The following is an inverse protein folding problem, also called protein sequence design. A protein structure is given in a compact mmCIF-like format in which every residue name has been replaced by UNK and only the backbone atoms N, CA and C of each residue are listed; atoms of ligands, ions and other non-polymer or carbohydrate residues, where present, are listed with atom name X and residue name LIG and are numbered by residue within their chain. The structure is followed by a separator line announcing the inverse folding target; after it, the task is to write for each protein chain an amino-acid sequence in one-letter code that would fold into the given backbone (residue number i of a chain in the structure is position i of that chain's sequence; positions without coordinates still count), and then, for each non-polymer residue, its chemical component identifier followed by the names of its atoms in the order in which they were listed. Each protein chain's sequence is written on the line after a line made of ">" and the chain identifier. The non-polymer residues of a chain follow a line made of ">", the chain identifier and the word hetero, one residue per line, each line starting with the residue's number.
data_IF_720508395509
#
_entry.id   IF_720508395509
#
_cell.length_a   1.000
_cell.length_b   1.000
_cell.length_c   1.000
_cell.angle_alpha   90.00
_cell.angle_beta   90.00
_cell.angle_gamma   90.00
#
_symmetry.space_group_name_H-M   'P 1'
#
loop_
_entity.id
_entity.type
_entity.pdbx_description
1 polymer ?
#
# COMPACT_ATOMS: atom_id res chain seq x y z
N UNK A 1 -15.71 -34.78 -16.07
CA UNK A 1 -14.55 -33.91 -16.14
C UNK A 1 -15.04 -32.35 -15.14
N UNK A 2 -14.48 -32.57 -14.21
CA UNK A 2 -14.94 -30.94 -13.54
C UNK A 2 -13.64 -30.12 -13.91
N UNK A 3 -14.55 -29.24 -14.59
CA UNK A 3 -13.81 -28.28 -14.66
C UNK A 3 -13.17 -26.90 -13.77
N UNK A 4 -11.91 -27.32 -13.42
CA UNK A 4 -11.85 -26.55 -12.08
C UNK A 4 -11.95 -25.10 -12.72
N UNK A 5 -13.00 -24.00 -12.07
CA UNK A 5 -12.72 -22.81 -11.59
C UNK A 5 -11.76 -21.91 -11.61
N UNK A 6 -11.52 -20.91 -13.01
CA UNK A 6 -10.62 -20.74 -13.09
C UNK A 6 -10.30 -19.65 -11.73
N UNK A 7 -9.38 -19.33 -11.23
CA UNK A 7 -8.85 -18.65 -10.17
C UNK A 7 -8.30 -17.27 -10.57
N UNK A 8 -9.11 -16.53 -9.89
CA UNK A 8 -8.34 -15.64 -10.51
C UNK A 8 -7.04 -14.76 -9.66
N UNK A 9 -6.87 -15.09 -8.39
CA UNK A 9 -6.06 -14.78 -7.29
C UNK A 9 -4.50 -15.87 -7.63
N UNK A 10 -3.57 -15.50 -8.09
CA UNK A 10 -2.34 -15.54 -7.91
C UNK A 10 -1.00 -14.71 -6.81
N UNK A 11 -0.61 -15.42 -6.79
CA UNK A 11 0.81 -14.56 -6.00
C UNK A 11 0.96 -13.37 -6.33
N UNK A 12 1.36 -13.20 -8.25
CA UNK A 12 1.61 -11.75 -8.44
C UNK A 12 0.41 -11.01 -8.15
N UNK A 13 -0.66 -11.38 -8.46
CA UNK A 13 -1.99 -10.56 -8.32
C UNK A 13 -1.90 -10.01 -6.89
N UNK A 14 -2.06 -10.91 -5.87
CA UNK A 14 -2.05 -10.73 -4.69
C UNK A 14 -0.53 -9.60 -4.23
N UNK A 15 0.56 -9.86 -4.74
CA UNK A 15 1.65 -8.36 -4.82
C UNK A 15 1.51 -7.49 -4.92
N UNK A 16 0.88 -7.65 -6.60
CA UNK A 16 0.55 -6.41 -7.10
C UNK A 16 -0.69 -5.19 -6.94
N UNK A 17 -1.36 -6.25 -5.52
CA UNK A 17 -3.00 -5.15 -4.67
C UNK A 17 -2.04 -4.75 -4.11
N UNK A 18 -1.15 -5.55 -3.30
CA UNK A 18 -0.39 -4.69 -2.17
C UNK A 18 0.56 -3.75 -2.01
N UNK A 19 1.27 -3.79 -3.61
CA UNK A 19 2.13 -2.98 -3.88
C UNK A 19 1.10 -1.31 -4.32
N UNK A 20 0.09 -1.72 -4.67
CA UNK A 20 -0.99 -0.27 -5.10
C UNK A 20 -0.90 0.03 -3.90
N UNK A 21 -1.60 -0.73 -2.68
CA UNK A 21 -1.92 -0.34 -1.47
C UNK A 21 -0.62 0.69 -0.94
N UNK A 22 0.84 0.02 -0.99
CA UNK A 22 1.80 0.96 -0.60
C UNK A 22 2.16 1.78 -1.20
N UNK A 23 1.40 1.99 -2.57
CA UNK A 23 1.59 3.17 -3.02
C UNK A 23 0.65 4.31 -3.24
N UNK A 24 -0.41 4.00 -2.53
CA UNK A 24 -1.68 4.97 -2.17
C UNK A 24 -1.03 5.63 -0.80
N UNK A 25 -0.63 4.64 0.24
CA UNK A 25 -0.01 5.01 1.57
C UNK A 25 1.27 5.88 1.40
N UNK A 26 2.03 5.83 0.43
CA UNK A 26 3.01 7.00 0.48
C UNK A 26 2.51 8.19 0.27
N UNK A 27 1.64 8.61 -0.70
CA UNK A 27 0.99 9.64 -0.88
C UNK A 27 -0.03 10.12 0.31
N UNK A 28 -0.16 9.25 1.38
CA UNK A 28 -1.04 9.69 2.68
C UNK A 28 -0.07 11.09 3.29
N UNK A 29 -0.43 12.10 3.41
CA UNK A 29 -0.26 12.54 4.24
C UNK A 29 0.75 12.08 5.75
N UNK A 30 1.54 12.69 6.28
CA UNK A 30 2.32 12.05 7.55
C UNK A 30 1.81 12.68 8.54
N UNK A 31 1.39 11.68 9.17
CA UNK A 31 0.37 11.88 10.58
C UNK A 31 1.06 12.82 11.13
N UNK A 32 0.63 14.28 10.85
CA UNK A 32 0.71 15.32 11.88
C UNK A 32 0.16 14.87 13.32
N UNK A 33 1.17 15.13 14.35
CA UNK A 33 0.28 15.34 15.27
C UNK A 33 -0.59 16.46 15.70
N UNK A 34 -1.95 17.17 16.12
CA UNK A 34 -2.78 17.72 15.76
C UNK A 34 -2.09 19.29 16.59
N UNK A 35 -0.79 19.70 16.15
CA UNK A 35 -0.22 20.47 17.06
C UNK A 35 -0.66 22.06 17.53
N UNK A 36 -0.48 22.92 18.25
CA UNK A 36 -0.86 24.15 18.15
C UNK A 36 -0.85 24.69 17.35
N UNK A 37 -2.54 25.25 16.69
CA UNK A 37 -2.98 25.68 15.58
C UNK A 37 -2.64 27.00 16.20
N UNK A 38 -1.82 27.50 15.00
CA UNK A 38 -1.67 29.06 15.37
C UNK A 38 -3.09 29.63 15.66
N UNK A 39 -3.46 30.20 16.19
CA UNK A 39 -4.52 31.22 15.76
C UNK A 39 -4.34 32.63 15.48
N UNK A 40 -3.46 33.15 14.73
CA UNK A 40 -2.68 34.04 14.37
C UNK A 40 -3.35 33.58 13.31
N UNK A 41 -3.89 35.13 12.50
CA UNK A 41 -3.88 35.21 11.32
C UNK A 41 -3.33 34.93 10.20
N UNK A 42 -3.62 34.57 9.32
CA UNK A 42 -2.51 34.38 7.91
C UNK A 42 -2.20 35.42 8.02
N UNK A 43 -0.74 36.09 8.23
CA UNK A 43 -0.56 37.31 7.67
C UNK A 43 -0.08 36.98 6.19
N UNK A 44 -0.44 37.95 5.70
CA UNK A 44 -0.51 38.29 3.98
C UNK A 44 0.74 37.56 3.81
N UNK A 45 0.68 36.47 3.11
CA UNK A 45 1.66 35.74 2.38
C UNK A 45 1.54 36.78 1.50
N UNK A 46 3.08 37.60 1.20
CA UNK A 46 4.08 38.61 0.37
C UNK A 46 3.87 38.18 -0.60
N UNK A 47 3.40 38.67 -1.99
CA UNK A 47 3.38 37.87 -3.28
C UNK A 47 4.89 36.89 -3.80
N UNK A 48 5.30 37.59 -2.89
CA UNK A 48 7.36 36.77 -2.80
C UNK A 48 7.08 35.51 -2.48
N UNK A 49 6.45 35.66 -1.01
CA UNK A 49 6.19 34.06 -0.14
C UNK A 49 5.51 33.16 -1.27
N UNK A 50 4.51 33.49 -1.81
CA UNK A 50 3.41 32.42 -2.81
C UNK A 50 5.05 32.19 -3.96
N UNK A 51 5.33 33.05 -4.44
CA UNK A 51 6.45 32.68 -5.51
C UNK A 51 7.48 31.92 -5.23
N UNK A 52 7.95 32.39 -4.17
CA UNK A 52 9.34 31.38 -3.46
C UNK A 52 8.42 29.89 -3.40
N UNK A 53 7.69 29.59 -2.55
CA UNK A 53 7.11 28.25 -2.62
C UNK A 53 6.26 27.83 -4.04
N UNK A 54 6.73 28.46 -4.79
CA UNK A 54 5.99 27.95 -6.06
C UNK A 54 7.40 27.42 -7.20
N UNK A 55 8.08 28.14 -6.88
CA UNK A 55 9.33 27.70 -7.70
C UNK A 55 10.80 26.90 -6.48
N UNK A 56 10.26 27.04 -4.76
CA UNK A 56 11.39 25.82 -4.29
C UNK A 56 10.51 25.36 -3.61
N UNK A 57 9.34 25.06 -3.64
CA UNK A 57 8.33 24.00 -3.43
C UNK A 57 8.31 22.93 -3.85
N UNK A 58 8.66 21.73 -2.39
CA UNK A 58 8.83 20.31 -3.61
C UNK A 58 7.44 20.00 -4.04
N UNK A 59 7.19 19.97 -5.08
CA UNK A 59 6.12 19.27 -5.47
C UNK A 59 5.43 18.20 -4.82
N UNK A 60 4.56 18.60 -3.71
CA UNK A 60 3.85 17.76 -3.05
C UNK A 60 3.23 16.67 -3.87
N UNK A 61 3.22 15.06 -3.71
CA UNK A 61 2.25 14.02 -4.43
C UNK A 61 0.66 14.59 -4.10
N UNK A 62 0.27 14.24 -4.99
CA UNK A 62 -1.37 14.36 -5.14
C UNK A 62 -2.04 13.61 -4.47
N UNK A 63 -2.91 13.82 -3.01
CA UNK A 63 -2.89 13.35 -1.77
C UNK A 63 -4.18 12.49 -2.74
N UNK A 64 -3.88 10.86 -1.96
CA UNK A 64 -5.08 10.09 -2.25
C UNK A 64 -6.88 10.44 -2.37
N UNK A 65 -7.39 9.84 -2.86
CA UNK A 65 -9.09 10.70 -3.27
C UNK A 65 -9.26 9.33 -1.85
N UNK A 66 -10.74 9.66 -1.18
CA UNK A 66 -10.97 8.51 -0.55
C UNK A 66 -11.40 7.13 -0.88
N UNK A 67 -11.87 6.74 -1.89
CA UNK A 67 -11.87 5.30 -2.23
C UNK A 67 -10.24 4.70 -2.62
N UNK A 68 -9.61 5.68 -2.56
CA UNK A 68 -8.22 4.85 -2.73
C UNK A 68 -7.95 4.50 -1.34
N UNK A 69 -7.97 5.33 -0.78
CA UNK A 69 -8.01 4.91 1.04
C UNK A 69 -8.60 3.73 1.08
N UNK A 70 -9.79 3.84 1.12
CA UNK A 70 -10.69 2.83 1.88
C UNK A 70 -10.44 1.35 0.54
N UNK A 71 -9.69 1.24 -0.61
CA UNK A 71 -9.03 0.49 -0.82
C UNK A 71 -8.24 -0.12 -0.72
N UNK A 72 -6.57 0.87 -0.21
CA UNK A 72 -5.68 0.57 0.73
C UNK A 72 -6.15 -0.46 1.83
N UNK A 73 -6.76 0.15 2.37
CA UNK A 73 -7.05 -0.20 3.65
C UNK A 73 -7.88 -1.84 3.91
N UNK A 74 -8.67 -2.36 2.42
CA UNK A 74 -9.06 -3.42 2.70
C UNK A 74 -8.18 -4.60 2.14
N UNK A 75 -7.43 -4.07 1.25
CA UNK A 75 -5.89 -4.20 0.82
C UNK A 75 -4.98 -5.09 1.91
N UNK A 76 -4.78 -3.94 3.12
CA UNK A 76 -3.52 -3.77 4.37
C UNK A 76 -4.32 -4.74 4.88
N UNK A 77 -5.99 -4.97 5.11
CA UNK A 77 -6.10 -6.33 6.45
C UNK A 77 -5.91 -7.56 5.61
N UNK A 78 -5.47 -7.49 4.74
CA UNK A 78 -4.98 -8.82 4.39
C UNK A 78 -3.53 -9.63 5.00
N UNK A 79 -3.10 -8.42 5.42
CA UNK A 79 -1.56 -9.03 5.93
C UNK A 79 -2.20 -9.43 7.70
N UNK A 80 -3.34 -9.38 7.67
CA UNK A 80 -3.82 -10.24 9.28
C UNK A 80 -4.01 -11.24 9.46
N UNK A 81 -3.89 -11.68 8.62
CA UNK A 81 -4.10 -12.81 8.25
C UNK A 81 -2.50 -13.96 8.29
N UNK A 82 -1.52 -13.19 8.52
CA UNK A 82 -0.61 -13.70 8.27
C UNK A 82 0.14 -13.24 9.90
N UNK A 83 1.28 -14.01 10.39
CA UNK A 83 2.01 -13.72 11.35
C UNK A 83 3.33 -12.51 11.48
N UNK A 84 3.64 -11.65 12.28
CA UNK A 84 4.02 -10.63 12.30
C UNK A 84 5.44 -10.23 11.66
N UNK A 85 5.84 -11.61 11.38
CA UNK A 85 7.73 -11.15 10.63
C UNK A 85 7.27 -11.23 9.39
N UNK A 86 5.94 -12.27 8.86
CA UNK A 86 5.42 -12.77 7.46
C UNK A 86 4.73 -11.07 7.41
N UNK A 87 3.93 -10.67 8.06
CA UNK A 87 3.52 -9.40 7.46
C UNK A 87 4.67 -7.98 7.20
N UNK A 88 5.51 -7.77 8.24
CA UNK A 88 6.61 -7.31 7.50
C UNK A 88 6.92 -7.51 6.18
N UNK A 89 7.65 -8.70 6.61
CA UNK A 89 8.56 -9.00 5.26
C UNK A 89 7.43 -8.81 4.02
N UNK A 90 6.34 -9.52 3.95
CA UNK A 90 5.57 -8.70 2.77
C UNK A 90 5.40 -7.20 2.37
N UNK A 91 4.74 -6.66 3.36
CA UNK A 91 4.77 -5.25 3.22
C UNK A 91 6.20 -4.45 2.77
N UNK A 92 7.43 -4.04 3.41
CA UNK A 92 8.33 -4.04 2.93
C UNK A 92 8.79 -4.32 1.63
N UNK A 93 8.47 -5.31 1.35
CA UNK A 93 8.63 -5.86 -0.30
C UNK A 93 7.90 -4.93 -0.81
N UNK A 94 6.25 -4.85 -0.97
CA UNK A 94 5.60 -4.26 -1.57
C UNK A 94 5.75 -2.43 -1.59
N UNK A 95 6.77 -2.14 -0.72
CA UNK A 95 6.88 -0.84 -0.21
C UNK A 95 8.22 -0.77 -1.23
N UNK A 96 8.91 -1.53 -2.03
CA UNK A 96 10.03 -2.08 -2.74
C UNK A 96 10.94 -1.47 -1.99
N UNK A 97 10.94 -1.96 -0.79
CA UNK A 97 12.29 -2.09 -0.05
C UNK A 97 13.41 -2.84 -0.09
N UNK A 98 14.83 -2.38 -0.42
CA UNK A 98 15.85 -2.99 -1.29
C UNK A 98 16.15 -4.74 0.05
N UNK A 99 16.37 -5.47 -0.76
CA UNK A 99 16.68 -6.68 -0.01
C UNK A 99 17.88 -6.73 1.28
N UNK A 100 18.61 -5.66 0.41
CA UNK A 100 19.96 -5.65 2.21
C UNK A 100 19.36 -5.05 3.26
N UNK A 101 18.37 -4.01 3.09
CA UNK A 101 17.90 -3.17 4.34
C UNK A 101 17.26 -4.44 5.06
N UNK A 102 16.11 -5.11 4.15
CA UNK A 102 15.25 -6.50 4.99
C UNK A 102 15.94 -7.97 5.24
N UNK A 103 17.10 -7.74 4.78
CA UNK A 103 18.32 -8.37 5.25
C UNK A 103 18.86 -8.29 6.75
N UNK A 104 19.01 -6.90 7.11
CA UNK A 104 19.55 -6.47 8.08
C UNK A 104 18.86 -6.17 9.35
N UNK A 105 17.51 -5.56 9.06
CA UNK A 105 16.60 -6.02 9.79
C UNK A 105 16.16 -7.65 10.15
N UNK A 106 16.12 -8.36 9.91
CA UNK A 106 15.64 -9.51 10.06
C UNK A 106 16.95 -10.25 10.50
N UNK A 107 18.24 -10.05 10.03
CA UNK A 107 19.47 -11.01 10.72
C UNK A 107 19.35 -12.43 9.70
N UNK A 108 18.77 -12.23 8.26
CA UNK A 108 18.26 -13.63 7.97
C UNK A 108 19.53 -13.35 6.66
N UNK A 109 19.34 -14.35 6.22
CA UNK A 109 19.38 -14.48 4.06
C UNK A 109 18.41 -14.42 3.63
N UNK A 110 18.62 -13.73 2.14
CA UNK A 110 18.00 -13.70 1.27
C UNK A 110 17.09 -14.99 0.63
N UNK A 111 17.85 -15.81 0.43
CA UNK A 111 16.88 -17.12 -0.28
C UNK A 111 15.86 -17.44 0.98
N UNK A 112 16.26 -17.01 2.47
CA UNK A 112 15.17 -17.45 4.11
C UNK A 112 14.24 -16.72 3.51
N UNK A 113 14.42 -15.60 3.59
CA UNK A 113 13.64 -14.58 2.97
C UNK A 113 12.30 -14.33 2.20
N UNK A 114 13.36 -14.76 0.60
CA UNK A 114 12.67 -14.84 -0.62
C UNK A 114 11.64 -16.14 -0.24
N UNK A 115 11.66 -17.47 0.86
CA UNK A 115 10.85 -18.47 0.69
C UNK A 115 10.23 -17.79 1.64
N UNK A 116 9.93 -17.57 2.45
CA UNK A 116 9.05 -16.66 3.35
C UNK A 116 7.91 -16.03 3.47
N UNK A 117 8.72 -14.71 2.05
CA UNK A 117 7.54 -13.97 1.16
C UNK A 117 6.56 -14.92 0.25
N UNK A 118 7.38 -16.01 -0.41
CA UNK A 118 6.53 -16.94 -1.22
C UNK A 118 5.61 -17.93 -0.32
N UNK A 119 5.91 -17.95 0.52
CA UNK A 119 4.73 -19.28 0.95
C UNK A 119 3.43 -18.16 2.14
N UNK A 120 4.46 -16.65 2.45
CA UNK A 120 3.17 -16.03 2.61
C UNK A 120 2.13 -15.51 1.67
N UNK A 121 2.56 -15.11 0.49
CA UNK A 121 2.03 -15.04 -0.82
C UNK A 121 1.20 -16.04 -1.33
N UNK A 122 1.16 -17.49 -0.86
CA UNK A 122 0.88 -18.65 -0.68
C UNK A 122 -0.47 -18.97 -0.21
N UNK A 123 -0.14 -18.80 1.31
CA UNK A 123 -1.39 -18.64 2.21
C UNK A 123 -2.33 -17.56 2.11
N UNK A 124 -1.67 -16.26 1.60
CA UNK A 124 -2.83 -14.61 1.14
C UNK A 124 -3.45 -15.50 0.02
N UNK A 125 -3.08 -16.27 -1.13
CA UNK A 125 -3.85 -16.57 -2.09
C UNK A 125 -4.58 -17.51 -1.97
N UNK A 126 -4.55 -18.84 -0.96
CA UNK A 126 -5.43 -19.37 -0.67
C UNK A 126 -6.49 -19.21 0.10
N UNK A 127 -6.60 -18.06 1.33
CA UNK A 127 -6.97 -18.06 1.82
C UNK A 127 -8.25 -16.74 0.78
N UNK A 128 -8.07 -15.93 -0.20
CA UNK A 128 -8.57 -14.84 -0.87
C UNK A 128 -9.03 -16.17 -1.72
N UNK A 129 -9.09 -16.90 -2.59
CA UNK A 129 -9.55 -17.91 -3.64
C UNK A 129 -10.73 -18.55 -2.58
N UNK A 130 -10.62 -18.62 -1.35
CA UNK A 130 -11.48 -19.57 -0.17
C UNK A 130 -12.55 -18.29 -0.41
N UNK A 131 -12.55 -16.90 0.04
CA UNK A 131 -13.43 -16.25 -0.47
C UNK A 131 -14.31 -15.63 -1.27
N UNK A 132 -13.31 -15.02 -2.30
CA UNK A 132 -13.70 -14.65 -3.38
C UNK A 132 -12.68 -15.26 -4.64
N UNK A 133 -13.42 -16.17 -4.91
CA UNK A 133 -12.48 -17.22 -6.15
C UNK A 133 -12.29 -16.32 -7.31
N UNK A 134 -13.30 -15.51 -8.05
CA UNK A 134 -13.51 -14.79 -8.98
C UNK A 134 -12.90 -13.20 -8.70
N UNK A 135 -12.41 -12.63 -7.75
CA UNK A 135 -12.06 -11.67 -7.65
C UNK A 135 -12.99 -10.28 -7.44
N UNK A 136 -13.97 -10.20 -7.75
CA UNK A 136 -15.09 -9.27 -8.23
C UNK A 136 -14.78 -7.83 -7.71
N UNK A 137 -15.17 -8.33 -5.85
CA UNK A 137 -14.83 -7.21 -4.88
C UNK A 137 -13.94 -6.15 -4.83
N UNK A 138 -12.76 -7.17 -5.31
CA UNK A 138 -11.27 -6.20 -5.03
C UNK A 138 -11.37 -5.62 -7.01
N UNK A 139 -11.59 -6.13 -7.33
CA UNK A 139 -11.99 -5.86 -8.71
C UNK A 139 -12.54 -4.68 -9.16
N UNK A 140 -13.98 -4.37 -8.16
CA UNK A 140 -14.92 -3.45 -7.88
C UNK A 140 -14.47 -2.01 -7.39
N UNK A 141 -14.01 -2.24 -6.29
CA UNK A 141 -13.05 -1.51 -5.17
C UNK A 141 -11.67 -0.92 -6.33
N UNK A 142 -10.97 -1.33 -6.87
CA UNK A 142 -9.89 -1.07 -7.51
C UNK A 142 -10.74 0.04 -9.19
N UNK A 143 -11.58 -0.29 -9.24
CA UNK A 143 -12.50 0.51 -10.42
C UNK A 143 -12.95 1.61 -9.91
N UNK A 144 -13.51 1.87 -8.83
CA UNK A 144 -14.06 2.83 -7.57
C UNK A 144 -13.21 3.93 -7.89
N UNK A 145 -11.63 3.57 -7.06
CA UNK A 145 -10.79 4.27 -6.94
C UNK A 145 -10.15 4.93 -8.43
N UNK A 146 -10.28 4.20 -9.46
CA UNK A 146 -9.91 5.26 -10.54
C UNK A 146 -10.87 5.42 -11.08
N UNK A 147 -12.43 5.89 -11.32
CA UNK A 147 -13.07 6.62 -11.55
C UNK A 147 -13.36 8.00 -11.25
N UNK A 148 -12.86 8.01 -10.01
CA UNK A 148 -12.98 9.86 -9.37
C UNK A 148 -12.19 10.80 -10.05
N UNK A 149 -11.60 10.60 -11.44
CA UNK A 149 -10.83 11.12 -12.33
C UNK A 149 -11.82 11.54 -13.05
#
# INVERSE_FOLDING_TARGET
>A
MEVRPTLYWNEKIVMGYLMQAAAIHRRLPEPRVLGYHTLWPPTLADGWERLYDMINGRTKPVPPMPAEVDFSEAVMAWLRLLDRPHQQIVWMRANRVPWKIIMEEFDRSKPTLWRELNLSLTVLKYHLNRIDPKGEDFKARRSRAWRAF
#
